data_IF_858809374537
#
_entry.id   IF_858809374537
#
_cell.length_a   1.000
_cell.length_b   1.000
_cell.length_c   1.000
_cell.angle_alpha   90.00
_cell.angle_beta   90.00
_cell.angle_gamma   90.00
#
_symmetry.space_group_name_H-M   'P 1'
#
loop_
_entity.id
_entity.type
_entity.pdbx_description
1 polymer ?
#
# COMPACT_ATOMS: atom_id res chain seq x y z
N UNK A 1 -14.96 -47.67 10.50
CA UNK A 1 -15.23 -46.58 11.19
C UNK A 1 -13.82 -45.43 10.71
N UNK A 2 -13.84 -45.10 10.25
CA UNK A 2 -13.29 -44.05 9.79
C UNK A 2 -13.42 -42.91 8.79
N UNK A 3 -14.41 -43.15 7.98
CA UNK A 3 -14.93 -42.49 6.60
C UNK A 3 -15.66 -40.94 7.16
N UNK A 4 -16.48 -41.13 8.11
CA UNK A 4 -17.73 -40.22 8.33
C UNK A 4 -17.78 -39.11 9.11
N UNK A 5 -16.15 -38.69 9.59
CA UNK A 5 -16.21 -37.52 10.26
C UNK A 5 -15.15 -36.71 9.55
N UNK A 6 -14.67 -37.07 8.56
CA UNK A 6 -13.73 -36.18 7.41
C UNK A 6 -14.99 -35.12 6.85
N UNK A 7 -16.17 -35.85 6.88
CA UNK A 7 -17.51 -35.07 5.82
C UNK A 7 -17.82 -33.77 6.81
N UNK A 8 -17.81 -33.96 8.09
CA UNK A 8 -18.48 -32.98 9.07
C UNK A 8 -17.09 -31.63 9.85
N UNK A 9 -16.02 -31.97 9.29
CA UNK A 9 -15.08 -30.98 9.18
C UNK A 9 -15.20 -30.08 8.30
N UNK A 10 -15.40 -30.67 7.02
CA UNK A 10 -15.47 -29.97 5.72
C UNK A 10 -16.85 -28.79 5.66
N UNK A 11 -17.61 -29.08 6.41
CA UNK A 11 -19.17 -28.21 6.92
C UNK A 11 -19.01 -26.91 7.79
N UNK A 12 -17.84 -26.51 8.57
CA UNK A 12 -18.08 -26.28 9.56
C UNK A 12 -16.57 -24.52 8.94
N UNK A 13 -16.36 -24.83 7.40
CA UNK A 13 -15.12 -23.58 6.97
C UNK A 13 -15.88 -23.39 5.56
N UNK A 14 -17.33 -23.65 5.66
CA UNK A 14 -17.97 -22.81 4.57
C UNK A 14 -18.05 -21.16 4.63
N UNK A 15 -17.49 -20.65 5.50
CA UNK A 15 -17.95 -19.12 5.80
C UNK A 15 -16.71 -18.55 5.67
N UNK A 16 -15.39 -18.92 5.55
CA UNK A 16 -14.19 -18.43 5.24
C UNK A 16 -14.25 -17.88 3.77
N UNK A 17 -14.73 -18.72 2.74
CA UNK A 17 -14.30 -18.12 1.34
C UNK A 17 -15.03 -16.89 0.66
N UNK A 18 -16.36 -16.16 1.38
CA UNK A 18 -16.95 -15.62 0.99
C UNK A 18 -16.12 -14.23 1.94
N UNK A 19 -15.59 -14.51 2.56
CA UNK A 19 -14.31 -13.58 3.81
C UNK A 19 -13.36 -12.97 2.81
N UNK A 20 -12.66 -14.13 2.22
CA UNK A 20 -11.36 -13.83 1.05
C UNK A 20 -11.65 -13.29 0.07
N UNK A 21 -13.07 -13.47 -0.52
CA UNK A 21 -13.36 -12.64 -1.49
C UNK A 21 -13.53 -11.03 -1.67
N UNK A 22 -14.24 -10.96 -0.06
CA UNK A 22 -14.35 -9.24 -0.24
C UNK A 22 -13.14 -8.60 0.47
N UNK A 23 -12.04 -9.55 1.00
CA UNK A 23 -10.58 -9.20 0.97
C UNK A 23 -9.69 -9.14 -0.30
N UNK A 24 -10.15 -10.23 -1.34
CA UNK A 24 -9.42 -9.79 -2.42
C UNK A 24 -9.81 -8.47 -3.39
N UNK A 25 -11.17 -8.97 -2.90
CA UNK A 25 -11.55 -7.37 -3.58
C UNK A 25 -11.41 -6.36 -3.14
N UNK A 26 -10.83 -5.85 -2.39
CA UNK A 26 -10.61 -4.71 -1.42
C UNK A 26 -9.21 -4.96 -2.19
N UNK A 27 -8.34 -5.33 -2.26
CA UNK A 27 -6.92 -5.68 -2.72
C UNK A 27 -6.87 -5.21 -3.86
N UNK A 28 -7.83 -5.86 -5.10
CA UNK A 28 -8.09 -5.74 -6.75
C UNK A 28 -7.78 -4.16 -6.73
N UNK A 29 -8.82 -3.32 -6.13
CA UNK A 29 -8.88 -1.99 -6.08
C UNK A 29 -7.97 -1.23 -5.91
N UNK A 30 -6.75 -1.50 -5.32
CA UNK A 30 -5.58 -0.78 -4.88
C UNK A 30 -4.28 -0.79 -5.57
N UNK A 31 -4.06 -2.24 -6.10
CA UNK A 31 -3.49 -2.36 -7.17
C UNK A 31 -3.27 -2.17 -8.71
N UNK A 32 -4.63 -2.49 -9.17
CA UNK A 32 -4.92 -2.00 -10.49
C UNK A 32 -5.42 -0.61 -11.07
N UNK A 33 -5.47 0.27 -9.90
CA UNK A 33 -5.74 1.81 -10.13
C UNK A 33 -4.69 2.83 -10.74
N UNK A 34 -3.41 2.11 -11.16
CA UNK A 34 -2.47 2.27 -11.51
C UNK A 34 -2.28 2.96 -13.24
N UNK A 35 -3.82 2.50 -13.60
CA UNK A 35 -3.76 3.51 -15.20
C UNK A 35 -4.66 5.04 -15.64
N UNK A 36 -4.16 5.54 -15.56
CA UNK A 36 -4.81 6.68 -16.44
C UNK A 36 -4.34 6.98 -17.68
N UNK A 37 -5.18 6.73 -18.79
CA UNK A 37 -4.95 7.08 -20.21
C UNK A 37 -4.65 8.76 -20.16
N UNK A 38 -3.85 9.03 -21.11
CA UNK A 38 -4.04 10.74 -21.14
C UNK A 38 -4.58 11.12 -21.51
N UNK A 39 -6.02 11.53 -20.78
CA UNK A 39 -7.50 12.02 -20.88
C UNK A 39 -6.84 13.57 -21.69
N UNK A 40 -7.93 13.73 -22.66
CA UNK A 40 -8.15 15.03 -23.44
C UNK A 40 -8.50 16.26 -22.20
N UNK A 41 -8.42 17.11 -21.89
CA UNK A 41 -8.97 18.30 -20.68
C UNK A 41 -10.06 18.26 -21.17
N UNK A 42 -10.82 17.46 -19.89
CA UNK A 42 -12.11 17.41 -19.25
C UNK A 42 -12.61 18.93 -19.49
N UNK A 43 -14.26 19.18 -20.03
CA UNK A 43 -14.93 20.07 -19.43
C UNK A 43 -14.54 20.53 -17.97
N UNK A 44 -14.65 21.56 -17.89
CA UNK A 44 -14.80 22.19 -16.07
C UNK A 44 -15.97 21.31 -15.62
N UNK A 45 -15.81 20.68 -14.34
CA UNK A 45 -16.52 19.87 -13.98
C UNK A 45 -16.60 20.41 -12.51
N UNK A 46 -17.48 20.13 -11.46
CA UNK A 46 -17.70 20.05 -10.01
C UNK A 46 -17.72 18.83 -9.70
N UNK A 47 -16.91 18.99 -8.52
CA UNK A 47 -16.39 17.86 -7.80
C UNK A 47 -16.99 17.67 -6.44
N UNK A 48 -17.85 16.12 -5.97
CA UNK A 48 -18.01 16.29 -4.36
C UNK A 48 -17.69 14.84 -3.77
N UNK A 49 -16.65 14.89 -2.71
CA UNK A 49 -15.81 13.65 -2.40
C UNK A 49 -16.67 13.97 -0.95
N UNK A 50 -16.84 12.12 -0.99
CA UNK A 50 -16.84 12.12 0.95
C UNK A 50 -15.42 11.09 0.70
N UNK A 51 -14.81 10.95 1.88
CA UNK A 51 -13.49 10.44 1.78
C UNK A 51 -14.25 9.13 3.57
N UNK A 52 -14.02 8.58 4.08
CA UNK A 52 -13.54 7.86 4.90
C UNK A 52 -12.39 7.47 5.52
N UNK A 53 -11.69 7.97 6.72
CA UNK A 53 -10.33 7.85 7.36
C UNK A 53 -10.46 6.16 7.90
N UNK A 54 -9.62 5.09 7.91
CA UNK A 54 -9.68 4.04 7.95
C UNK A 54 -9.21 3.83 9.93
N UNK A 55 -10.68 3.92 10.44
CA UNK A 55 -10.05 3.91 11.73
C UNK A 55 -9.60 2.89 12.22
N UNK A 56 -9.23 1.18 11.22
CA UNK A 56 -8.37 0.18 11.57
C UNK A 56 -7.38 0.48 11.38
N UNK A 57 -6.70 1.49 10.23
CA UNK A 57 -5.46 1.85 10.35
C UNK A 57 -4.81 3.09 11.60
N UNK A 58 -5.84 3.51 12.00
CA UNK A 58 -5.75 4.34 13.12
C UNK A 58 -5.34 3.88 14.52
N UNK A 59 -5.99 2.82 14.38
CA UNK A 59 -5.73 1.87 15.77
C UNK A 59 -4.65 1.24 15.74
N UNK A 60 -4.29 0.67 14.89
CA UNK A 60 -3.21 -0.21 14.56
C UNK A 60 -1.85 1.01 14.79
N UNK A 61 -1.88 2.38 13.95
CA UNK A 61 -0.96 3.24 14.38
C UNK A 61 -0.56 3.75 15.82
N UNK A 62 -2.04 3.76 16.77
CA UNK A 62 -1.72 4.25 18.24
C UNK A 62 -1.69 2.98 18.90
N UNK A 63 -1.59 1.81 18.53
CA UNK A 63 -1.73 0.54 19.06
C UNK A 63 -0.10 0.28 19.13
N UNK A 64 1.15 0.72 18.10
CA UNK A 64 2.57 0.55 18.01
C UNK A 64 2.79 -0.97 17.38
N UNK A 65 3.84 -1.54 18.36
CA UNK A 65 4.30 -2.51 18.13
C UNK A 65 2.83 -3.78 18.76
N UNK A 66 1.97 -3.41 19.61
CA UNK A 66 0.81 -4.47 19.61
C UNK A 66 -0.39 -4.81 18.37
N UNK A 67 0.17 -3.66 17.69
CA UNK A 67 -0.63 -3.94 16.33
C UNK A 67 -0.56 -5.33 16.13
N UNK A 68 0.72 -5.93 16.17
CA UNK A 68 0.92 -7.60 15.92
C UNK A 68 0.60 -8.42 16.24
N UNK A 69 -0.41 -8.41 17.63
CA UNK A 69 -0.85 -9.20 18.86
C UNK A 69 -2.47 -9.95 18.15
N UNK A 70 -1.75 -11.32 18.33
CA UNK A 70 -3.01 -11.37 17.83
C UNK A 70 -4.60 -11.66 18.56
N UNK A 71 -4.83 -10.73 19.36
CA UNK A 71 -5.61 -10.61 20.36
C UNK A 71 -5.96 -9.13 19.65
N UNK A 72 -5.16 -8.69 19.13
CA UNK A 72 -5.64 -7.35 18.86
C UNK A 72 -5.86 -7.42 17.49
N UNK A 73 -5.31 -8.56 16.60
CA UNK A 73 -5.63 -8.78 15.08
C UNK A 73 -7.40 -9.21 15.03
N UNK A 74 -7.46 -10.27 16.22
CA UNK A 74 -9.00 -10.85 15.81
C UNK A 74 -9.92 -9.88 16.27
N UNK A 75 -9.77 -9.13 17.35
CA UNK A 75 -10.81 -7.62 17.93
C UNK A 75 -10.80 -6.70 16.82
N UNK A 76 -10.14 -6.75 16.15
CA UNK A 76 -10.00 -5.55 14.67
C UNK A 76 -10.77 -6.00 13.88
N UNK A 77 -10.20 -7.65 13.22
CA UNK A 77 -11.64 -7.86 12.27
C UNK A 77 -12.69 -7.99 13.02
N UNK A 78 -13.02 -8.38 14.39
CA UNK A 78 -14.52 -8.54 14.94
C UNK A 78 -15.29 -7.55 14.57
N UNK A 79 -14.21 -5.82 14.91
CA UNK A 79 -14.68 -4.55 14.53
C UNK A 79 -15.63 -4.28 12.99
N UNK A 80 -14.32 -4.95 12.19
CA UNK A 80 -14.51 -4.60 11.18
C UNK A 80 -16.04 -4.94 10.36
N UNK A 81 -16.18 -6.17 11.00
CA UNK A 81 -17.30 -7.24 10.62
C UNK A 81 -18.27 -6.63 10.93
N UNK A 82 -18.60 -6.00 12.12
CA UNK A 82 -19.45 -5.47 13.04
C UNK A 82 -19.85 -4.19 12.06
N UNK A 83 -19.06 -3.42 11.68
CA UNK A 83 -19.71 -2.41 11.38
C UNK A 83 -20.54 -2.17 10.15
N UNK A 84 -21.59 -1.44 10.83
CA UNK A 84 -22.65 -1.03 9.96
C UNK A 84 -23.60 -2.07 10.29
N UNK A 85 -23.35 -3.34 10.77
CA UNK A 85 -24.55 -4.26 11.13
C UNK A 85 -25.31 -4.33 12.61
N UNK A 86 -24.14 -3.56 13.62
CA UNK A 86 -24.64 -3.68 15.01
C UNK A 86 -25.27 -2.35 15.18
N UNK A 87 -25.43 -1.97 16.37
CA UNK A 87 -25.96 -0.77 16.76
C UNK A 87 -24.57 -0.56 18.08
N UNK A 88 -23.89 1.03 17.69
CA UNK A 88 -22.41 1.28 18.59
C UNK A 88 -21.53 1.89 17.21
N UNK A 89 -20.37 2.34 17.95
CA UNK A 89 -19.34 3.09 16.97
C UNK A 89 -18.85 1.76 16.74
N UNK A 90 -17.56 2.36 15.71
CA UNK A 90 -16.36 1.22 15.49
C UNK A 90 -15.94 1.19 16.82
N UNK A 91 -15.27 2.03 17.53
CA UNK A 91 -14.55 1.81 18.80
C UNK A 91 -15.15 1.20 19.73
N UNK A 92 -16.40 1.32 19.92
CA UNK A 92 -17.10 0.40 20.97
C UNK A 92 -17.50 -1.29 20.54
N UNK A 93 -17.49 -1.41 19.56
CA UNK A 93 -17.29 -2.63 19.24
C UNK A 93 -15.83 -3.30 19.17
N UNK A 94 -15.13 -2.35 18.66
CA UNK A 94 -13.31 -3.20 19.15
C UNK A 94 -13.35 -3.04 20.56
N UNK A 95 -13.52 -2.25 21.30
CA UNK A 95 -13.30 -2.29 23.01
C UNK A 95 -14.14 -3.68 23.93
N UNK A 96 -15.42 -3.69 23.37
CA UNK A 96 -15.98 -4.91 23.44
C UNK A 96 -15.20 -6.50 22.99
N UNK A 97 -14.86 -6.29 21.96
CA UNK A 97 -13.70 -7.69 21.08
C UNK A 97 -12.92 -7.47 21.66
N UNK A 98 -11.93 -6.71 22.39
CA UNK A 98 -10.90 -6.85 22.51
C UNK A 98 -10.84 -7.32 24.29
N UNK A 99 -12.34 -6.76 25.59
CA UNK A 99 -12.27 -6.79 26.45
C UNK A 99 -12.54 -8.66 26.85
N UNK A 100 -13.35 -8.93 25.83
CA UNK A 100 -14.31 -10.68 26.02
C UNK A 100 -12.83 -11.89 26.05
N UNK A 101 -11.37 -11.15 25.55
CA UNK A 101 -10.34 -11.77 25.95
C UNK A 101 -9.67 -11.89 27.27
N UNK A 102 -10.72 -11.25 27.85
CA UNK A 102 -10.19 -10.63 29.81
C UNK A 102 -9.23 -9.82 29.69
N UNK A 103 -8.49 -9.18 28.82
CA UNK A 103 -7.26 -8.15 29.08
C UNK A 103 -7.99 -6.23 29.06
N UNK A 104 -8.08 -5.96 29.90
CA UNK A 104 -8.19 -4.29 30.07
C UNK A 104 -7.97 -3.67 28.50
N UNK A 105 -8.12 -2.73 27.93
CA UNK A 105 -7.95 -1.87 26.85
C UNK A 105 -6.32 -1.04 27.28
N UNK A 106 -6.24 -0.61 28.04
CA UNK A 106 -5.09 -0.20 28.76
C UNK A 106 -3.83 -0.69 28.44
N UNK A 107 -4.01 -2.28 28.39
CA UNK A 107 -2.50 -2.88 28.30
C UNK A 107 -2.30 -2.58 26.74
N UNK A 108 -3.00 -2.53 26.17
CA UNK A 108 -2.71 -2.73 24.21
C UNK A 108 -1.68 -0.86 24.18
N UNK A 109 -1.71 -0.15 25.20
CA UNK A 109 -1.15 1.19 24.57
C UNK A 109 -0.41 1.53 25.88
N UNK A 110 0.56 0.27 26.18
CA UNK A 110 1.38 0.76 27.22
C UNK A 110 2.73 1.07 26.69
N UNK A 111 3.00 0.57 25.22
CA UNK A 111 4.86 0.71 24.76
C UNK A 111 3.96 1.66 23.41
N UNK A 112 2.94 2.66 23.24
CA UNK A 112 2.47 3.09 22.04
C UNK A 112 3.20 4.97 22.76
N UNK A 113 2.57 6.20 21.33
CA UNK A 113 2.90 7.29 21.67
C UNK A 113 1.37 7.59 22.87
N UNK A 114 0.47 6.98 22.83
CA UNK A 114 -0.75 7.59 23.63
C UNK A 114 0.20 6.86 25.23
N UNK A 115 1.05 6.08 25.65
CA UNK A 115 1.15 5.53 26.91
C UNK A 115 1.37 7.09 28.15
N UNK A 116 1.54 7.76 27.56
CA UNK A 116 1.59 9.31 28.49
C UNK A 116 0.37 9.79 28.94
N UNK A 117 -0.58 9.27 28.20
CA UNK A 117 -2.64 9.52 28.35
C UNK A 117 -2.98 8.10 29.03
N UNK A 118 -2.67 7.26 28.55
CA UNK A 118 -3.44 5.95 29.07
C UNK A 118 -2.16 5.05 29.81
N UNK A 119 -2.54 4.62 30.95
CA UNK A 119 -1.12 4.14 31.91
C UNK A 119 -2.69 2.06 32.33
N UNK A 120 -1.93 1.63 32.87
CA UNK A 120 -2.88 0.32 33.33
C UNK A 120 -3.60 0.60 34.45
N UNK A 121 -3.68 1.88 34.94
CA UNK A 121 -4.90 2.13 35.90
C UNK A 121 -5.93 2.74 34.98
N UNK A 122 -5.72 2.88 33.84
CA UNK A 122 -6.64 3.90 32.84
C UNK A 122 -8.45 2.76 32.51
N UNK A 123 -9.44 3.33 33.32
CA UNK A 123 -10.45 2.52 32.83
C UNK A 123 -10.49 3.03 31.02
N UNK A 124 -11.69 1.44 30.88
CA UNK A 124 -11.88 1.24 29.19
C UNK A 124 -12.62 2.42 28.52
N UNK A 125 -13.31 3.00 29.63
CA UNK A 125 -14.07 3.99 28.97
C UNK A 125 -13.36 5.15 29.10
N UNK A 126 -12.32 5.82 29.63
CA UNK A 126 -11.32 6.86 29.30
C UNK A 126 -10.85 6.49 27.95
N UNK A 127 -10.15 5.10 28.52
CA UNK A 127 -9.57 4.75 26.98
C UNK A 127 -9.86 5.24 25.54
N UNK A 128 -11.49 4.52 25.46
CA UNK A 128 -12.52 5.06 25.15
C UNK A 128 -12.87 6.51 23.79
N UNK A 129 -12.71 7.09 25.21
CA UNK A 129 -12.47 8.54 24.82
C UNK A 129 -11.42 9.08 24.17
N UNK A 130 -10.19 8.57 24.93
CA UNK A 130 -8.73 9.30 24.08
C UNK A 130 -8.73 8.81 22.53
N UNK A 131 -9.10 7.55 22.76
CA UNK A 131 -9.52 6.87 20.84
C UNK A 131 -9.75 7.54 20.41
N UNK A 132 -11.32 8.09 20.54
CA UNK A 132 -12.15 8.58 19.62
C UNK A 132 -11.47 10.39 19.38
N UNK A 133 -10.97 10.56 20.59
CA UNK A 133 -10.16 11.91 20.27
C UNK A 133 -8.80 11.91 19.70
N UNK A 134 -7.94 11.17 19.47
CA UNK A 134 -7.13 10.80 18.78
C UNK A 134 -7.30 10.34 17.61
N UNK A 135 -8.17 9.70 16.83
CA UNK A 135 -9.42 9.48 15.87
C UNK A 135 -9.40 11.26 15.23
N UNK A 136 -10.10 11.76 15.91
CA UNK A 136 -10.08 13.77 15.42
C UNK A 136 -9.31 13.87 14.95
N UNK A 137 -7.91 14.20 15.88
CA UNK A 137 -6.70 14.52 15.43
C UNK A 137 -6.17 14.24 14.52
N UNK A 138 -6.40 12.84 14.16
CA UNK A 138 -5.96 12.32 13.14
C UNK A 138 -6.31 12.50 11.80
N UNK A 139 -8.05 12.78 11.80
CA UNK A 139 -8.69 13.66 10.79
C UNK A 139 -8.67 14.88 10.68
N UNK A 140 -8.15 15.46 10.99
CA UNK A 140 -8.31 16.98 11.32
C UNK A 140 -6.45 16.97 10.51
N UNK A 141 -5.50 16.53 11.12
CA UNK A 141 -3.85 16.23 10.03
C UNK A 141 -4.37 15.79 9.05
N UNK A 142 -5.05 14.82 8.48
CA UNK A 142 -5.73 14.20 7.18
C UNK A 142 -6.24 15.13 6.11
N UNK A 143 -6.84 16.22 6.71
CA UNK A 143 -7.21 17.24 6.36
C UNK A 143 -6.72 18.50 6.07
N UNK A 144 -5.63 18.56 7.10
CA UNK A 144 -4.48 19.74 6.53
C UNK A 144 -3.68 19.18 5.47
N UNK A 145 -3.48 18.04 5.16
CA UNK A 145 -2.49 17.35 4.09
C UNK A 145 -3.06 17.41 2.82
N UNK A 146 -4.73 17.08 3.14
CA UNK A 146 -5.80 17.29 1.86
C UNK A 146 -5.14 18.53 1.19
N UNK A 147 -5.63 19.25 2.29
CA UNK A 147 -5.39 20.91 1.42
C UNK A 147 -4.25 21.04 0.82
N UNK A 148 -2.75 20.58 1.56
CA UNK A 148 -1.68 21.22 0.96
C UNK A 148 -1.54 20.64 -0.16
N UNK A 149 -1.93 19.14 -0.63
CA UNK A 149 -1.92 18.62 -2.29
C UNK A 149 -2.67 19.37 -2.73
N UNK A 150 -4.16 19.39 -2.28
CA UNK A 150 -5.09 20.21 -3.70
C UNK A 150 -4.89 21.57 -4.05
N UNK A 151 -3.65 22.47 -3.15
CA UNK A 151 -3.51 23.79 -3.13
C UNK A 151 -2.57 23.62 -4.28
N UNK A 152 -1.34 22.29 -3.99
CA UNK A 152 0.05 21.83 -5.23
C UNK A 152 -0.95 21.51 -6.06
N UNK A 153 -2.08 21.01 -6.66
CA UNK A 153 -2.39 20.79 -7.61
C UNK A 153 -3.35 22.16 -8.30
N UNK A 154 -3.01 23.22 -8.03
CA UNK A 154 -3.42 24.85 -8.05
C UNK A 154 -4.84 24.98 -8.20
N UNK A 155 -5.82 24.22 -7.11
CA UNK A 155 -7.10 24.22 -6.68
C UNK A 155 -6.85 25.28 -4.98
N UNK A 156 -7.35 26.20 -5.50
CA UNK A 156 -6.86 27.61 -5.04
C UNK A 156 -8.24 27.82 -3.72
N UNK A 157 -9.81 27.09 -3.89
CA UNK A 157 -10.25 27.14 -2.65
C UNK A 157 -11.47 25.75 -2.58
N UNK A 158 -10.64 24.93 -2.18
CA UNK A 158 -11.38 23.98 -1.75
C UNK A 158 -12.47 23.62 0.08
N UNK A 159 -13.27 23.18 -0.30
CA UNK A 159 -14.49 22.91 0.78
C UNK A 159 -13.89 21.83 1.21
N UNK A 160 -13.31 21.78 2.38
CA UNK A 160 -12.87 20.81 2.95
C UNK A 160 -13.17 20.74 4.48
N UNK A 161 -14.47 19.75 4.77
CA UNK A 161 -14.93 19.71 6.25
C UNK A 161 -14.98 18.63 7.10
N UNK A 162 -15.00 17.96 7.81
CA UNK A 162 -15.56 16.45 8.67
C UNK A 162 -16.67 17.23 8.42
N UNK A 163 -17.31 15.23 8.57
CA UNK A 163 -18.57 15.37 9.02
C UNK A 163 -19.02 15.20 10.11
N UNK A 164 -20.64 14.59 10.65
CA UNK A 164 -21.18 14.69 11.97
C UNK A 164 -20.50 13.39 11.91
N UNK A 165 -20.75 12.48 10.93
CA UNK A 165 -19.58 10.56 11.49
C UNK A 165 -18.18 10.75 11.45
N UNK A 166 -17.93 10.05 12.26
CA UNK A 166 -16.67 10.50 13.12
C UNK A 166 -15.91 8.91 11.82
N UNK A 167 -14.21 10.14 11.61
CA UNK A 167 -13.45 9.96 10.85
C UNK A 167 -14.10 10.20 9.00
N UNK A 168 -15.33 10.52 8.63
CA UNK A 168 -15.60 10.98 7.18
C UNK A 168 -15.15 12.80 6.83
N UNK A 169 -14.96 13.00 6.16
CA UNK A 169 -14.11 14.13 5.26
C UNK A 169 -15.18 14.26 4.11
N UNK A 170 -15.26 15.54 4.18
CA UNK A 170 -16.10 15.73 2.82
C UNK A 170 -15.70 17.18 2.00
N UNK A 171 -15.62 16.96 1.08
CA UNK A 171 -14.43 17.82 -0.32
C UNK A 171 -15.57 18.08 -1.12
N UNK A 172 -15.58 19.69 -1.19
CA UNK A 172 -16.46 20.15 -2.56
C UNK A 172 -15.13 20.66 -3.46
N UNK A 173 -14.84 20.71 -4.88
CA UNK A 173 -14.18 21.10 -5.54
C UNK A 173 -15.16 22.12 -6.61
N UNK A 174 -14.95 23.06 -6.76
CA UNK A 174 -15.66 23.90 -8.35
C UNK A 174 -14.36 23.68 -9.01
N UNK A 175 -15.12 23.85 -10.34
CA UNK A 175 -14.31 24.85 -11.96
C UNK A 175 -12.65 23.48 -11.80
N UNK A 176 -12.83 21.96 -11.79
CA UNK A 176 -12.02 21.09 -11.93
C UNK A 176 -11.69 20.72 -13.21
N UNK A 177 -10.49 20.50 -14.08
CA UNK A 177 -10.41 19.99 -14.96
C UNK A 177 -9.68 18.57 -15.44
N UNK A 178 -9.37 17.84 -14.24
CA UNK A 178 -8.97 16.26 -14.17
C UNK A 178 -9.62 15.89 -12.78
N UNK A 179 -10.66 15.40 -12.78
CA UNK A 179 -11.25 14.67 -11.69
C UNK A 179 -10.50 13.61 -11.17
N UNK A 180 -10.02 12.67 -12.15
CA UNK A 180 -10.00 11.16 -12.01
C UNK A 180 -8.03 11.80 -11.30
N UNK A 181 -7.22 12.46 -11.54
CA UNK A 181 -6.03 13.16 -11.17
C UNK A 181 -5.97 13.72 -9.81
N UNK A 182 -7.26 14.43 -8.96
CA UNK A 182 -7.76 14.51 -8.04
C UNK A 182 -7.80 13.54 -7.19
N UNK A 183 -8.68 12.62 -7.58
CA UNK A 183 -8.89 11.49 -7.38
C UNK A 183 -7.62 10.80 -6.72
N UNK A 184 -6.78 10.49 -7.49
CA UNK A 184 -5.49 9.83 -7.26
C UNK A 184 -4.80 10.40 -6.41
N UNK A 185 -4.63 12.06 -6.33
CA UNK A 185 -4.00 12.30 -5.13
C UNK A 185 -4.36 12.55 -3.78
N UNK A 186 -5.57 12.26 -3.57
CA UNK A 186 -6.69 12.08 -2.57
C UNK A 186 -6.27 11.09 -1.78
N UNK A 187 -6.52 9.73 -2.67
CA UNK A 187 -6.56 8.82 -2.03
C UNK A 187 -5.24 8.07 -1.19
N UNK A 188 -4.42 8.42 -2.27
CA UNK A 188 -2.56 7.74 -1.98
C UNK A 188 -2.31 8.12 -0.90
N UNK A 189 -1.54 7.50 0.03
CA UNK A 189 -1.40 7.35 1.18
C UNK A 189 0.19 8.70 1.12
N UNK A 190 1.07 8.22 0.19
CA UNK A 190 2.38 9.02 -0.15
C UNK A 190 3.75 8.35 0.68
N UNK A 191 3.53 7.19 0.74
CA UNK A 191 4.68 6.02 1.64
C UNK A 191 5.64 6.01 0.66
N UNK A 192 6.83 6.67 0.77
CA UNK A 192 7.91 6.55 0.05
C UNK A 192 8.77 5.50 0.88
N UNK A 193 9.22 4.16 0.22
CA UNK A 193 9.89 3.72 0.81
C UNK A 193 11.43 2.83 -0.12
N UNK A 194 12.41 2.83 0.52
CA UNK A 194 13.47 2.68 -0.26
C UNK A 194 13.96 1.11 0.29
N UNK A 195 13.92 0.06 -0.38
CA UNK A 195 13.91 -1.31 -0.52
C UNK A 195 15.19 -2.24 -1.03
N UNK A 196 15.43 -2.64 -0.48
CA UNK A 196 16.80 -3.93 -0.68
C UNK A 196 16.32 -4.91 -1.06
N UNK A 197 16.94 -5.54 -2.66
CA UNK A 197 16.35 -6.50 -3.15
C UNK A 197 17.20 -7.77 -3.38
N UNK A 198 16.42 -9.06 -3.42
CA UNK A 198 16.97 -10.21 -3.85
C UNK A 198 17.24 -10.42 -5.19
N UNK A 199 18.79 -10.64 -5.73
CA UNK A 199 19.13 -11.61 -6.88
C UNK A 199 17.99 -12.49 -6.73
N UNK A 200 17.03 -12.61 -8.51
CA UNK A 200 16.97 -13.46 -8.56
C UNK A 200 17.67 -14.96 -8.56
N UNK A 201 18.84 -15.01 -9.10
CA UNK A 201 19.81 -16.32 -8.69
C UNK A 201 19.54 -16.55 -6.83
N UNK A 202 19.58 -15.65 -6.35
CA UNK A 202 19.10 -16.55 -4.67
C UNK A 202 17.47 -16.82 -4.36
N UNK A 203 16.61 -16.97 -5.37
CA UNK A 203 15.46 -17.25 -5.19
C UNK A 203 14.69 -17.93 -6.09
N UNK A 204 15.37 -18.22 -6.93
CA UNK A 204 15.01 -19.15 -8.32
C UNK A 204 14.51 -20.46 -7.70
N UNK A 205 15.05 -21.27 -6.72
CA UNK A 205 14.17 -22.42 -6.17
C UNK A 205 13.35 -22.13 -5.26
N UNK A 206 12.81 -20.76 -5.01
CA UNK A 206 12.09 -21.01 -4.07
C UNK A 206 11.24 -20.22 -5.27
N UNK A 207 11.19 -19.64 -6.29
CA UNK A 207 10.26 -19.30 -7.66
C UNK A 207 9.79 -20.64 -8.27
N UNK A 208 10.58 -21.52 -8.32
CA UNK A 208 10.43 -23.09 -8.61
C UNK A 208 9.36 -23.62 -8.15
N UNK A 209 9.31 -23.32 -6.94
CA UNK A 209 8.66 -24.30 -5.66
C UNK A 209 7.49 -23.14 -5.65
N UNK A 210 7.49 -22.31 -5.80
CA UNK A 210 5.97 -21.65 -6.19
C UNK A 210 4.87 -21.88 -7.47
N UNK A 211 5.77 -21.77 -8.63
CA UNK A 211 5.48 -22.63 -9.79
C UNK A 211 4.55 -24.26 -9.64
N UNK A 212 5.84 -24.93 -8.99
CA UNK A 212 4.91 -26.57 -8.18
C UNK A 212 3.87 -26.45 -7.68
N UNK A 213 3.89 -25.69 -6.71
CA UNK A 213 2.31 -25.28 -5.68
C UNK A 213 1.51 -25.21 -6.81
N UNK A 214 1.65 -23.79 -7.61
CA UNK A 214 0.46 -23.18 -8.63
C UNK A 214 0.06 -24.55 -9.29
N UNK A 215 0.67 -25.31 -9.58
CA UNK A 215 0.64 -26.59 -10.64
C UNK A 215 -0.46 -27.56 -9.84
N UNK A 216 -0.36 -27.85 -8.67
CA UNK A 216 -0.91 -28.72 -7.83
C UNK A 216 -2.30 -28.13 -7.13
N UNK A 217 -2.86 -26.98 -7.11
CA UNK A 217 -3.87 -26.10 -6.90
C UNK A 217 -5.23 -26.78 -8.05
N UNK A 218 -4.76 -27.51 -9.01
CA UNK A 218 -5.32 -27.97 -10.41
C UNK A 218 -6.62 -28.66 -10.07
N UNK A 219 -6.91 -29.17 -9.32
CA UNK A 219 -7.92 -30.43 -7.96
C UNK A 219 -9.67 -29.76 -7.21
N UNK A 220 -9.35 -28.47 -7.19
CA UNK A 220 -10.79 -28.00 -6.04
C UNK A 220 -11.63 -27.19 -7.09
N UNK A 221 -12.42 -27.68 -6.65
CA UNK A 221 -13.69 -26.70 -7.47
C UNK A 221 -13.63 -25.11 -7.33
N UNK A 222 -12.90 -24.76 -6.01
CA UNK A 222 -13.29 -23.12 -5.75
C UNK A 222 -12.43 -22.28 -6.00
N UNK A 223 -11.54 -22.58 -7.01
CA UNK A 223 -10.25 -22.05 -7.52
C UNK A 223 -10.09 -21.90 -9.01
N UNK A 224 -10.28 -20.86 -9.61
CA UNK A 224 -10.43 -20.74 -10.80
C UNK A 224 -9.23 -21.41 -11.59
N UNK A 225 -9.99 -22.18 -12.85
CA UNK A 225 -8.48 -23.23 -13.14
C UNK A 225 -7.28 -22.48 -13.35
N UNK A 226 -6.42 -22.80 -12.38
CA UNK A 226 -4.61 -22.28 -12.00
C UNK A 226 -4.19 -23.14 -13.02
N UNK A 227 -3.66 -22.14 -13.73
CA UNK A 227 -2.92 -22.62 -14.93
C UNK A 227 -1.22 -22.34 -14.21
N UNK A 228 -0.12 -22.88 -14.27
CA UNK A 228 1.24 -23.39 -14.32
C UNK A 228 1.63 -21.22 -14.02
N UNK A 229 2.47 -20.93 -12.63
CA UNK A 229 2.85 -19.59 -12.70
C UNK A 229 4.23 -19.12 -14.62
N UNK A 230 4.09 -20.28 -14.64
CA UNK A 230 5.46 -19.77 -15.63
C UNK A 230 4.34 -19.61 -17.24
N UNK A 231 3.46 -20.04 -17.00
CA UNK A 231 2.39 -19.52 -18.25
C UNK A 231 2.09 -17.93 -18.28
N UNK A 232 2.05 -17.26 -17.29
CA UNK A 232 1.47 -16.09 -16.75
C UNK A 232 2.83 -15.34 -16.60
N UNK A 233 3.61 -15.63 -16.10
CA UNK A 233 4.70 -15.66 -15.40
C UNK A 233 6.59 -15.19 -16.15
N UNK A 234 6.55 -14.32 -17.33
CA UNK A 234 7.83 -14.41 -17.92
C UNK A 234 8.89 -14.43 -17.24
N UNK A 235 9.67 -15.59 -17.36
CA UNK A 235 11.16 -15.55 -17.12
C UNK A 235 12.16 -16.03 -17.40
N UNK A 236 13.15 -14.91 -17.42
CA UNK A 236 14.47 -15.38 -17.67
C UNK A 236 15.33 -16.40 -16.91
N UNK A 237 16.04 -17.50 -17.18
CA UNK A 237 16.47 -18.41 -16.53
C UNK A 237 17.87 -18.64 -17.49
N UNK A 238 18.46 -17.95 -18.17
CA UNK A 238 19.29 -17.78 -18.52
C UNK A 238 20.43 -17.46 -17.80
N UNK A 239 21.42 -18.46 -17.24
CA UNK A 239 22.20 -18.23 -16.17
C UNK A 239 23.37 -17.09 -16.95
N UNK A 240 23.55 -16.69 -17.99
CA UNK A 240 24.63 -15.56 -18.58
C UNK A 240 23.88 -14.24 -18.51
N UNK A 241 22.55 -14.11 -18.60
CA UNK A 241 21.98 -12.82 -18.76
C UNK A 241 22.02 -12.10 -17.39
N UNK A 242 22.18 -10.75 -17.51
CA UNK A 242 22.08 -9.42 -17.05
C UNK A 242 20.65 -9.91 -15.68
N UNK A 243 19.85 -10.22 -16.27
CA UNK A 243 18.54 -10.55 -15.78
C UNK A 243 18.56 -11.25 -14.97
N UNK A 244 19.48 -12.64 -14.82
CA UNK A 244 19.46 -13.68 -13.72
C UNK A 244 19.82 -12.95 -12.76
N UNK A 245 21.29 -11.98 -12.52
CA UNK A 245 21.61 -11.20 -11.62
C UNK A 245 20.73 -9.99 -11.19
N UNK A 246 19.64 -9.73 -11.83
CA UNK A 246 18.83 -8.46 -11.52
C UNK A 246 17.78 -9.18 -10.50
N UNK A 247 16.80 -7.72 -10.27
CA UNK A 247 16.15 -8.43 -8.44
C UNK A 247 14.60 -8.69 -9.66
N UNK A 248 14.67 -8.18 -10.83
CA UNK A 248 13.46 -9.09 -11.61
C UNK A 248 13.09 -10.88 -11.44
N UNK A 249 12.08 -11.14 -10.66
CA UNK A 249 11.97 -12.24 -10.92
C UNK A 249 10.99 -12.85 -12.67
N UNK A 250 10.11 -11.13 -12.95
CA UNK A 250 9.76 -12.05 -14.56
C UNK A 250 8.69 -10.77 -14.83
N UNK A 251 7.99 -10.95 -16.26
CA UNK A 251 7.06 -10.05 -16.51
C UNK A 251 6.03 -10.67 -16.69
N UNK A 252 5.02 -9.83 -16.48
CA UNK A 252 3.42 -10.51 -16.65
C UNK A 252 2.69 -9.09 -17.38
N UNK A 253 1.73 -9.25 -17.68
CA UNK A 253 0.72 -8.94 -18.76
C UNK A 253 -0.22 -7.88 -17.67
N UNK A 254 -0.91 -7.43 -17.39
CA UNK A 254 -1.84 -6.68 -16.36
C UNK A 254 -2.75 -7.29 -15.92
N UNK A 255 -3.67 -8.57 -17.14
CA UNK A 255 -5.02 -9.23 -16.47
C UNK A 255 -4.34 -10.15 -15.33
N UNK A 256 -2.89 -10.33 -15.52
CA UNK A 256 -2.43 -12.16 -14.42
C UNK A 256 -1.77 -11.40 -13.40
N UNK A 257 -1.41 -9.77 -13.20
CA UNK A 257 -0.96 -9.76 -12.12
C UNK A 257 -1.53 -10.01 -10.74
N UNK A 258 -2.75 -9.78 -11.17
CA UNK A 258 -3.72 -10.08 -9.50
C UNK A 258 -3.77 -11.43 -9.06
N UNK A 259 -3.61 -12.54 -10.58
CA UNK A 259 -2.95 -14.37 -9.98
C UNK A 259 -2.10 -14.44 -9.91
N UNK A 260 -0.97 -13.99 -10.27
CA UNK A 260 0.40 -13.97 -9.82
C UNK A 260 0.45 -13.57 -8.66
N UNK A 261 0.55 -12.45 -8.10
CA UNK A 261 0.60 -12.02 -6.53
C UNK A 261 -0.28 -12.75 -5.39
N UNK A 262 -1.69 -13.46 -5.92
CA UNK A 262 -2.01 -14.18 -5.04
C UNK A 262 -1.27 -16.05 -4.83
N UNK A 263 -0.26 -16.12 -5.89
CA UNK A 263 0.57 -17.13 -5.77
C UNK A 263 1.55 -16.94 -4.73
N UNK A 264 2.03 -15.76 -5.00
CA UNK A 264 2.93 -15.35 -3.86
C UNK A 264 2.83 -15.36 -2.35
N UNK A 265 1.52 -14.84 -2.28
CA UNK A 265 0.92 -15.02 -1.26
C UNK A 265 0.86 -16.07 -0.62
N UNK A 266 -0.20 -17.00 -1.32
CA UNK A 266 -0.08 -18.39 -0.72
C UNK A 266 1.29 -19.12 -0.64
N UNK A 267 2.18 -19.02 -1.61
CA UNK A 267 3.50 -19.45 -1.18
C UNK A 267 4.20 -18.77 -0.15
N UNK A 268 3.93 -17.67 0.67
CA UNK A 268 4.52 -16.97 1.55
C UNK A 268 3.27 -17.71 3.09
N UNK A 269 2.38 -18.18 2.61
CA UNK A 269 1.47 -18.59 4.09
C UNK A 269 2.14 -20.46 4.13
N UNK A 270 2.52 -20.77 3.24
CA UNK A 270 2.77 -22.18 2.97
C UNK A 270 4.40 -22.19 3.27
N UNK A 271 5.01 -21.22 3.79
CA UNK A 271 6.63 -21.28 3.92
C UNK A 271 7.24 -22.11 2.68
N UNK A 272 6.92 -21.51 1.25
CA UNK A 272 7.93 -21.98 0.16
C UNK A 272 8.53 -20.72 -0.24
N UNK A 273 8.32 -19.86 0.30
CA UNK A 273 8.98 -18.13 0.29
C UNK A 273 10.24 -17.86 1.00
N UNK A 274 11.56 -17.17 1.39
CA UNK A 274 12.09 -16.64 2.65
C UNK A 274 10.84 -15.65 2.89
N UNK A 275 10.54 -15.41 4.48
CA UNK A 275 9.57 -14.57 4.80
C UNK A 275 9.88 -13.28 5.03
N UNK A 276 10.94 -12.79 4.45
CA UNK A 276 11.40 -11.21 4.32
C UNK A 276 11.73 -11.00 2.73
N UNK A 277 11.01 -11.75 2.10
CA UNK A 277 11.15 -12.02 0.25
C UNK A 277 9.17 -10.86 0.47
N UNK A 278 9.32 -9.74 -0.25
CA UNK A 278 8.52 -9.32 -0.63
C UNK A 278 8.38 -8.37 -1.87
N UNK A 279 7.04 -9.68 -2.93
CA UNK A 279 7.17 -9.16 -4.21
C UNK A 279 6.11 -8.02 -4.41
N UNK A 280 6.73 -7.19 -5.43
CA UNK A 280 6.10 -5.72 -5.49
C UNK A 280 5.97 -5.49 -7.20
N UNK A 281 4.82 -4.97 -7.88
CA UNK A 281 5.01 -4.88 -9.37
C UNK A 281 5.69 -3.29 -9.19
N UNK A 282 6.82 -3.52 -10.78
CA UNK A 282 7.11 -2.52 -11.25
C UNK A 282 6.23 -2.55 -13.07
N UNK A 283 5.65 -0.91 -13.09
CA UNK A 283 5.15 -1.20 -14.17
C UNK A 283 6.19 -0.46 -15.52
N UNK A 284 6.15 -1.05 -16.79
CA UNK A 284 6.67 -1.66 -17.74
C UNK A 284 6.27 -1.41 -19.03
N UNK A 285 6.91 -1.26 -20.38
CA UNK A 285 6.39 -1.66 -21.52
C UNK A 285 7.09 -3.06 -21.61
N UNK A 286 6.52 -3.98 -22.68
CA UNK A 286 6.74 -4.34 -23.55
C UNK A 286 7.49 -3.88 -24.81
N UNK A 287 8.05 -4.65 -25.63
CA UNK A 287 8.86 -4.15 -26.94
C UNK A 287 7.94 -3.76 -27.78
N UNK A 288 6.44 -4.21 -27.89
CA UNK A 288 5.13 -3.49 -28.33
C UNK A 288 4.61 -2.53 -28.18
N UNK A 289 5.50 -2.03 -27.03
CA UNK A 289 4.65 -0.78 -26.66
C UNK A 289 3.11 -1.21 -25.66
N UNK A 290 2.68 -2.42 -25.56
CA UNK A 290 1.79 -2.73 -24.53
C UNK A 290 2.02 -2.67 -23.17
N UNK A 291 1.57 -2.59 -21.99
CA UNK A 291 1.79 -2.47 -20.59
C UNK A 291 2.20 -4.03 -20.06
N UNK A 292 3.39 -4.02 -19.72
CA UNK A 292 3.49 -4.97 -18.64
C UNK A 292 4.16 -4.58 -17.58
N UNK A 293 4.40 -5.39 -16.51
CA UNK A 293 4.53 -5.51 -15.53
C UNK A 293 5.37 -6.20 -14.68
N UNK A 294 6.91 -5.57 -14.41
CA UNK A 294 7.68 -6.49 -13.77
C UNK A 294 7.69 -6.73 -12.27
N UNK A 295 7.76 -8.31 -12.20
CA UNK A 295 8.02 -8.34 -10.70
C UNK A 295 9.30 -8.34 -10.25
N UNK A 296 9.40 -7.18 -9.09
CA UNK A 296 10.58 -7.03 -8.39
C UNK A 296 11.07 -7.81 -6.94
N UNK A 297 11.99 -8.71 -6.83
CA UNK A 297 11.82 -9.24 -5.23
C UNK A 297 12.65 -8.31 -4.17
N UNK A 298 11.70 -7.68 -3.55
CA UNK A 298 12.03 -7.00 -2.76
C UNK A 298 12.17 -7.34 -1.33
N UNK A 299 13.25 -7.13 -0.76
CA UNK A 299 13.64 -7.55 0.73
C UNK A 299 13.82 -6.67 1.85
N UNK A 300 12.95 -6.93 3.12
CA UNK A 300 12.86 -6.44 4.26
C UNK A 300 14.04 -6.90 5.03
N UNK A 301 13.70 -6.08 5.70
CA UNK A 301 14.78 -5.63 6.59
C UNK A 301 14.57 -6.53 8.23
N UNK A 302 15.39 -7.05 8.57
CA UNK A 302 14.90 -7.72 10.12
C UNK A 302 13.97 -8.37 10.32
N UNK A 303 13.41 -8.66 11.49
CA UNK A 303 12.00 -9.94 12.01
C UNK A 303 10.85 -9.05 11.60
N UNK A 304 10.77 -7.40 11.46
CA UNK A 304 9.78 -6.70 11.45
C UNK A 304 8.95 -6.42 9.94
N UNK A 305 9.43 -7.30 8.77
CA UNK A 305 8.72 -7.43 7.54
C UNK A 305 8.89 -5.35 6.70
N UNK A 306 9.85 -4.79 7.74
CA UNK A 306 9.65 -3.28 6.76
C UNK A 306 10.24 -3.10 6.23
N UNK A 307 10.37 -2.29 5.15
CA UNK A 307 11.37 -1.16 4.33
C UNK A 307 12.67 -1.34 4.95
N UNK A 308 13.92 -0.78 4.12
CA UNK A 308 15.33 -0.43 4.68
C UNK A 308 15.31 1.02 5.37
N UNK A 309 14.44 2.06 4.57
CA UNK A 309 13.69 3.36 4.80
C UNK A 309 12.33 3.64 4.09
N UNK A 310 11.61 4.32 5.34
CA UNK A 310 10.21 4.71 5.14
C UNK A 310 9.79 6.13 5.80
N UNK A 311 8.60 6.03 5.73
CA UNK A 311 8.40 7.62 6.64
C UNK A 311 9.00 9.05 6.20
N UNK A 312 9.58 9.78 6.78
CA UNK A 312 9.70 11.71 6.66
C UNK A 312 10.69 11.59 6.04
N UNK A 313 11.29 10.76 4.84
CA UNK A 313 12.16 10.98 4.03
C UNK A 313 12.78 12.30 3.18
N UNK A 314 11.73 12.63 2.54
CA UNK A 314 11.58 13.82 1.42
C UNK A 314 11.33 15.41 2.13
N UNK A 315 13.01 16.05 2.04
CA UNK A 315 13.13 17.69 2.29
C UNK A 315 12.04 18.22 0.72
N UNK A 316 12.69 17.55 0.00
CA UNK A 316 12.26 18.60 -1.13
C UNK A 316 12.52 17.39 -2.84
N UNK A 317 11.16 17.73 -3.33
CA UNK A 317 10.88 16.97 -4.17
C UNK A 317 10.94 17.77 -5.37
N UNK A 318 11.64 17.96 -6.55
CA UNK A 318 11.28 18.03 -7.81
C UNK A 318 11.29 17.38 -9.46
N UNK A 319 10.17 17.21 -10.36
CA UNK A 319 10.18 17.30 -11.43
C UNK A 319 10.96 17.91 -12.31
N UNK A 320 12.03 16.97 -13.37
CA UNK A 320 12.78 17.25 -14.09
C UNK A 320 12.71 16.76 -15.37
N UNK A 321 12.52 16.97 -16.35
CA UNK A 321 12.38 16.93 -17.95
C UNK A 321 13.96 16.67 -18.83
N UNK A 322 14.48 15.58 -18.71
CA UNK A 322 16.00 15.56 -19.82
C UNK A 322 15.35 15.22 -21.05
N UNK A 323 15.66 16.45 -22.07
CA UNK A 323 15.20 16.65 -23.29
C UNK A 323 16.10 15.74 -23.76
N UNK A 324 17.19 15.24 -23.78
CA UNK A 324 18.18 14.67 -24.87
C UNK A 324 17.79 12.80 -24.86
N UNK A 325 17.69 12.52 -23.43
CA UNK A 325 17.00 11.40 -23.15
C UNK A 325 15.34 11.20 -23.33
N UNK A 326 14.28 12.58 -23.42
CA UNK A 326 13.27 12.47 -23.58
C UNK A 326 12.41 11.41 -22.17
N UNK A 327 13.18 11.62 -21.25
CA UNK A 327 12.49 10.97 -20.31
C UNK A 327 12.04 12.23 -18.89
N UNK A 328 11.41 11.62 -18.57
CA UNK A 328 11.02 12.33 -17.10
C UNK A 328 11.74 11.67 -16.02
N UNK A 329 12.24 12.89 -15.01
CA UNK A 329 12.39 12.24 -13.65
C UNK A 329 12.02 13.04 -12.41
N UNK A 330 12.06 12.03 -11.16
CA UNK A 330 11.87 13.16 -10.22
C UNK A 330 13.22 13.18 -9.55
N UNK A 331 13.87 14.33 -8.76
CA UNK A 331 14.67 14.54 -8.04
C UNK A 331 14.12 14.73 -6.59
N UNK A 332 14.68 13.94 -5.76
CA UNK A 332 14.09 13.95 -4.20
C UNK A 332 16.13 14.42 -3.60
N UNK A 333 15.50 15.40 -2.72
CA UNK A 333 16.85 15.91 -1.67
C UNK A 333 15.74 15.40 -0.19
N UNK A 334 16.76 14.70 0.00
CA UNK A 334 16.57 14.24 1.52
C UNK A 334 16.57 14.82 2.65
N UNK A 335 15.76 14.77 4.13
CA UNK A 335 16.04 15.13 5.10
C UNK A 335 17.78 14.90 5.53
N UNK A 336 18.19 15.42 6.45
CA UNK A 336 19.56 15.13 7.09
C UNK A 336 19.81 13.60 7.54
N UNK A 337 18.31 13.58 8.11
CA UNK A 337 18.39 12.09 8.95
C UNK A 337 18.47 10.95 7.71
N UNK A 338 17.16 11.03 7.02
CA UNK A 338 17.27 10.06 5.45
C UNK A 338 18.65 10.17 4.78
N UNK A 339 19.46 10.81 4.46
CA UNK A 339 20.49 10.82 3.79
C UNK A 339 21.92 9.98 4.80
N UNK A 340 21.54 10.11 5.67
CA UNK A 340 22.61 9.12 6.62
C UNK A 340 22.28 7.92 6.61
N UNK A 341 20.84 7.45 6.38
CA UNK A 341 19.81 6.21 6.28
C UNK A 341 20.48 5.90 5.16
N UNK A 342 20.88 6.87 3.94
CA UNK A 342 20.55 6.35 2.35
C UNK A 342 22.03 6.11 2.53
N UNK A 343 22.84 6.77 2.60
CA UNK A 343 24.52 6.64 2.96
C UNK A 343 24.91 4.72 3.21
N UNK A 344 24.38 4.57 4.53
CA UNK A 344 24.68 3.12 5.18
C UNK A 344 23.76 2.01 4.19
N UNK A 345 22.75 2.84 3.58
CA UNK A 345 22.23 1.77 2.36
C UNK A 345 22.69 1.51 1.54
N UNK A 346 23.27 2.62 0.49
CA UNK A 346 24.27 2.64 -0.75
C UNK A 346 24.96 1.95 0.37
N UNK A 347 26.07 2.44 0.76
CA UNK A 347 27.30 1.62 0.93
C UNK A 347 27.02 -0.02 1.13
N UNK A 348 25.97 -0.70 1.88
CA UNK A 348 25.85 -1.96 2.16
C UNK A 348 25.07 -2.30 0.73
N UNK A 349 24.63 -1.92 -0.22
CA UNK A 349 24.23 -2.43 -1.51
C UNK A 349 24.50 -2.21 -2.20
N UNK A 350 26.05 -2.19 -2.67
CA UNK A 350 26.81 -1.81 -3.62
C UNK A 350 26.96 -3.23 -4.28
N UNK A 351 26.57 -3.25 -5.89
CA UNK A 351 26.92 -4.33 -6.73
C UNK A 351 25.19 -4.85 -6.82
N UNK A 352 24.15 -4.36 -5.75
CA UNK A 352 22.93 -4.63 -5.81
C UNK A 352 21.81 -3.71 -6.01
N UNK A 353 21.24 -3.67 -6.80
CA UNK A 353 19.61 -2.92 -6.62
C UNK A 353 18.68 -2.15 -5.40
N UNK A 354 18.59 -1.23 -5.11
CA UNK A 354 17.23 -0.56 -4.44
C UNK A 354 16.15 -0.20 -5.08
N UNK A 355 15.15 -0.99 -4.28
CA UNK A 355 14.06 -0.87 -5.04
C UNK A 355 13.18 0.84 -4.57
N UNK A 356 13.05 1.38 -5.35
CA UNK A 356 12.28 2.58 -4.76
C UNK A 356 10.80 2.35 -4.83
N UNK A 357 9.77 2.49 -3.74
CA UNK A 357 8.40 1.89 -3.81
C UNK A 357 7.74 3.53 -3.25
N UNK A 358 6.87 3.58 -4.08
CA UNK A 358 5.97 4.04 -3.35
C UNK A 358 4.00 3.87 -3.43
N UNK A 359 3.77 3.73 -2.19
CA UNK A 359 2.03 3.27 -2.05
C UNK A 359 2.17 1.88 -2.59
N UNK A 360 3.36 1.06 -1.75
CA UNK A 360 3.44 -0.44 -2.61
C UNK A 360 4.11 -0.83 -3.87
N UNK A 361 3.84 0.51 -5.23
CA UNK A 361 4.39 0.12 -6.21
C UNK A 361 5.72 0.08 -6.45
N UNK A 362 6.22 -0.56 -7.36
CA UNK A 362 7.95 -0.64 -7.39
C UNK A 362 8.16 0.79 -8.47
N UNK A 363 8.72 1.88 -8.46
CA UNK A 363 8.50 2.82 -9.74
C UNK A 363 10.35 2.99 -10.06
N UNK A 364 11.22 2.18 -9.82
CA UNK A 364 12.30 1.75 -10.12
C UNK A 364 13.11 0.98 -9.11
N UNK A 365 14.25 0.18 -9.81
CA UNK A 365 14.82 -0.35 -9.01
C UNK A 365 16.31 -0.18 -9.80
N UNK A 366 17.17 1.12 -9.44
CA UNK A 366 18.55 1.46 -9.55
C UNK A 366 19.41 0.34 -9.06
N UNK A 367 20.83 0.20 -10.29
CA UNK A 367 21.67 -0.30 -9.64
C UNK A 367 22.85 0.75 -8.90
N UNK A 368 23.60 0.04 -7.34
CA UNK A 368 24.23 1.11 -6.63
C UNK A 368 25.68 0.54 -7.27
N UNK A 369 25.89 1.38 -7.54
CA UNK A 369 27.26 1.60 -8.05
C UNK A 369 28.60 1.77 -6.92
N UNK A 370 27.99 3.07 -6.28
CA UNK A 370 28.81 3.26 -5.10
C UNK A 370 28.45 3.81 -3.77
N UNK A 371 28.76 4.36 -2.90
CA UNK A 371 27.84 5.03 -1.49
C UNK A 371 27.72 6.35 -2.00
N UNK A 372 26.37 6.78 -1.58
CA UNK A 372 25.78 7.98 -2.07
C UNK A 372 25.79 8.53 -0.56
N UNK A 373 26.36 9.53 -0.25
CA UNK A 373 26.85 10.55 1.08
C UNK A 373 25.73 12.19 1.24
N UNK A 374 25.28 12.23 -0.30
CA UNK A 374 24.85 13.73 -0.71
C UNK A 374 23.35 13.53 -0.35
N UNK A 375 23.03 12.28 -0.07
CA UNK A 375 20.97 12.71 0.22
C UNK A 375 20.12 12.98 -1.30
N UNK A 376 20.93 13.10 -2.44
CA UNK A 376 20.15 13.06 -3.95
C UNK A 376 19.51 12.15 -4.14
N UNK A 377 18.55 11.69 -4.85
CA UNK A 377 17.86 10.38 -4.97
C UNK A 377 17.06 10.93 -6.30
N UNK A 378 17.21 10.10 -7.72
CA UNK A 378 16.30 10.36 -8.94
C UNK A 378 15.64 8.79 -8.76
N UNK A 379 14.42 9.35 -9.11
CA UNK A 379 13.05 8.74 -9.68
C UNK A 379 13.16 8.58 -10.75
N UNK A 380 13.34 7.32 -11.78
CA UNK A 380 13.55 7.40 -13.45
C UNK A 380 11.70 6.15 -13.57
N UNK A 381 11.53 6.90 -14.63
CA UNK A 381 10.24 5.54 -14.84
C UNK A 381 9.41 6.35 -16.27
N UNK A 382 8.78 5.25 -16.49
CA UNK A 382 7.30 5.46 -17.40
C UNK A 382 6.55 6.55 -16.83
N UNK A 383 6.85 7.65 -16.58
CA UNK A 383 5.69 8.55 -16.46
C UNK A 383 6.11 10.22 -17.54
N UNK A 384 4.87 10.61 -17.47
CA UNK A 384 4.88 11.91 -17.99
C UNK A 384 5.15 12.65 -16.89
N UNK A 385 6.02 14.15 -17.80
CA UNK A 385 6.35 15.03 -16.84
C UNK A 385 4.88 15.80 -16.14
N UNK A 386 4.02 15.72 -16.26
CA UNK A 386 2.61 16.51 -15.58
C UNK A 386 2.64 15.38 -14.39
N UNK A 387 2.53 13.67 -14.80
CA UNK A 387 2.68 12.93 -13.58
C UNK A 387 3.94 12.61 -12.73
N UNK A 388 5.55 13.10 -13.18
CA UNK A 388 6.14 13.40 -12.38
C UNK A 388 5.93 14.90 -11.50
N UNK A 389 5.09 15.64 -11.97
CA UNK A 389 5.30 16.57 -11.19
C UNK A 389 4.19 16.85 -10.19
N UNK A 390 3.02 15.70 -10.50
CA UNK A 390 2.11 15.39 -9.68
C UNK A 390 2.98 14.00 -7.78
N UNK A 391 3.75 13.76 -8.63
CA UNK A 391 4.09 12.66 -7.83
C UNK A 391 5.19 13.95 -6.71
N UNK A 392 5.82 14.27 -7.77
CA UNK A 392 6.71 15.14 -6.57
C UNK A 392 6.06 16.18 -5.56
N UNK A 393 4.86 16.84 -6.12
CA UNK A 393 4.11 17.72 -5.09
C UNK A 393 3.32 16.77 -4.00
N UNK A 394 3.16 15.15 -4.25
CA UNK A 394 2.79 14.43 -3.73
C UNK A 394 3.60 13.88 -2.38
N UNK A 395 4.72 13.79 -3.07
CA UNK A 395 6.33 13.81 -1.75
C UNK A 395 6.44 14.74 -0.94
N UNK A 396 5.96 16.61 -1.35
CA UNK A 396 6.15 17.29 -1.05
C UNK A 396 5.11 17.84 0.13
N UNK A 397 3.97 17.26 0.51
CA UNK A 397 2.95 17.73 0.86
C UNK A 397 3.02 16.69 1.83
N UNK A 398 3.63 15.31 1.89
CA UNK A 398 4.05 14.27 3.00
C UNK A 398 2.78 13.29 2.72
N UNK A 399 3.31 12.03 3.64
CA UNK A 399 2.59 10.94 3.98
C UNK A 399 1.14 11.37 4.32
N UNK A 400 0.35 10.53 4.36
CA UNK A 400 -1.23 10.79 5.35
C UNK A 400 -0.88 9.93 6.52
N UNK A 401 -1.31 10.25 7.21
CA UNK A 401 -0.96 9.62 8.87
C UNK A 401 -1.56 8.37 8.85
N UNK A 402 -3.10 8.07 7.72
CA UNK A 402 -3.77 7.00 8.06
C UNK A 402 -4.31 6.88 6.37
N UNK A 403 -4.79 5.57 6.11
CA UNK A 403 -5.07 5.51 5.07
C UNK A 403 -6.94 5.97 4.89
N UNK A 404 -7.14 6.39 3.58
CA UNK A 404 -8.34 6.91 3.17
C UNK A 404 -9.24 6.30 2.05
N UNK A 405 -10.15 6.24 2.31
CA UNK A 405 -11.32 5.38 1.36
C UNK A 405 -12.08 6.22 0.57
N UNK A 406 -12.83 6.27 -0.30
CA UNK A 406 -14.08 6.81 -1.07
C UNK A 406 -15.05 5.95 -1.00
N UNK A 407 -16.32 6.61 -0.40
CA UNK A 407 -17.05 6.01 0.12
C UNK A 407 -18.35 6.31 -0.78
N UNK A 408 -18.38 7.58 -1.32
CA UNK A 408 -19.25 8.72 -2.43
C UNK A 408 -18.59 9.65 -3.36
N UNK A 409 -18.86 9.39 -4.42
CA UNK A 409 -18.37 10.72 -5.36
C UNK A 409 -19.34 10.97 -6.45
N UNK A 410 -19.08 11.97 -6.53
CA UNK A 410 -20.26 12.73 -7.57
C UNK A 410 -19.63 13.95 -8.79
N UNK A 411 -19.26 13.57 -9.50
CA UNK A 411 -18.86 14.65 -10.90
C UNK A 411 -19.98 15.28 -11.82
N UNK A 412 -19.92 16.69 -11.57
CA UNK A 412 -21.07 16.95 -12.40
C UNK A 412 -20.72 18.01 -13.15
N UNK A 413 -20.86 18.04 -14.80
CA UNK A 413 -20.12 18.96 -15.78
C UNK A 413 -21.06 20.75 -15.29
N UNK A 414 -19.94 21.05 -15.44
CA UNK A 414 -20.02 22.91 -15.22
C UNK A 414 -20.77 23.11 -15.99
N UNK A 415 -20.67 22.77 -17.20
CA UNK A 415 -21.09 23.06 -18.82
C UNK A 415 -22.96 22.47 -18.64
N UNK A 416 -23.42 22.04 -17.87
CA UNK A 416 -24.90 21.80 -18.22
C UNK A 416 -26.03 22.12 -17.37
N UNK A 417 -25.42 23.58 -16.63
CA UNK A 417 -26.27 24.32 -15.81
C UNK A 417 -26.67 25.26 -16.38
#
# INVERSE_FOLDING_TARGET
MEKKNIARLLFLLLPLGCLFYLLCHQMTNNEASGAVQEEAVGNPSDMEITLEVSLSDALKSFAGTHATDSIFKSALNSAEKNQGKTQGDFMDHFAEAFKSNGHPLSSLFSDSELNKQINSSTSDEKVIKILKKEVKNTTDQTINILRSRLKKLGISKPEIRSTEVEGQIHIKLLDIKSPERIRKMLISPGNLEFWETYKLSEIITNVEAVNTMARGLESTPELVKMDSLFKILSIDFDKNSNSYYSSEIGRAETKDTAVISSYFKLAKEEKLIPADLHPAWCPNRNSDGQKSFSLIALRSTGKTGKAAMSGNLTQEAKAEFYEEEKESAITINMTPQAAKDWQALTGRSINNTIGIVLDGLVYCYPRVNCEISCGRCQIVGEFTFKEANDLANLLNTGQLPVSVKIIEEKVTDSAKK
#
